data_IF_251339281807
#
_entry.id   IF_251339281807
#
_cell.length_a   1.000
_cell.length_b   1.000
_cell.length_c   1.000
_cell.angle_alpha   90.00
_cell.angle_beta   90.00
_cell.angle_gamma   90.00
#
_symmetry.space_group_name_H-M   'P 1'
#
loop_
_entity.id
_entity.type
_entity.pdbx_description
1 polymer ?
#
# COMPACT_ATOMS: atom_id res chain seq x y z
N UNK A 1 11.20 7.72 1.39
CA UNK A 1 11.27 7.25 0.16
C UNK A 1 13.12 7.64 -0.50
N UNK A 2 13.01 8.67 -0.88
CA UNK A 2 14.49 9.22 -1.45
C UNK A 2 15.45 8.57 -0.30
N UNK A 3 15.59 8.61 0.69
CA UNK A 3 16.55 8.34 2.00
C UNK A 3 16.79 6.35 1.81
N UNK A 4 15.52 5.65 2.15
CA UNK A 4 15.96 4.36 2.00
C UNK A 4 16.08 3.95 0.70
N UNK A 5 15.98 4.30 -0.46
CA UNK A 5 16.66 3.84 -1.77
C UNK A 5 18.07 4.11 -2.00
N UNK A 6 18.29 5.25 -1.41
CA UNK A 6 19.89 5.56 -1.41
C UNK A 6 20.95 4.63 -0.34
N UNK A 7 19.97 4.55 0.56
CA UNK A 7 20.43 3.57 1.84
C UNK A 7 20.61 1.96 1.22
N UNK A 8 19.67 1.81 0.11
CA UNK A 8 19.54 0.37 -0.37
C UNK A 8 20.33 0.68 -1.49
N UNK A 9 20.68 0.88 -2.26
CA UNK A 9 21.93 1.34 -3.27
C UNK A 9 23.39 0.93 -2.67
N UNK A 10 23.64 1.57 -1.38
CA UNK A 10 24.97 1.36 -0.32
C UNK A 10 25.13 -0.11 0.24
N UNK A 11 23.88 -0.21 0.51
CA UNK A 11 23.88 -1.29 1.82
C UNK A 11 22.48 -2.37 1.50
N UNK A 12 22.72 -2.52 0.26
CA UNK A 12 21.92 -3.81 -0.04
C UNK A 12 21.74 -5.01 0.48
N UNK A 13 22.74 -5.57 0.69
CA UNK A 13 23.08 -6.93 1.44
C UNK A 13 22.61 -6.68 2.98
N UNK A 14 22.19 -6.20 3.85
CA UNK A 14 22.07 -6.05 4.53
C UNK A 14 20.62 -5.78 5.11
N UNK A 15 20.03 -4.41 4.17
CA UNK A 15 19.10 -3.47 4.36
C UNK A 15 18.08 -4.44 3.96
N UNK A 16 18.13 -5.53 3.14
CA UNK A 16 16.89 -6.74 2.34
C UNK A 16 16.50 -7.13 3.78
N UNK A 17 17.22 -7.94 4.79
CA UNK A 17 16.87 -8.47 5.84
C UNK A 17 16.24 -7.91 7.07
N UNK A 18 16.80 -6.28 6.70
CA UNK A 18 15.67 -5.53 8.03
C UNK A 18 14.17 -4.95 7.49
N UNK A 19 14.65 -4.93 6.17
CA UNK A 19 13.07 -4.98 5.88
C UNK A 19 12.06 -5.72 5.89
N UNK A 20 12.86 -7.57 5.42
CA UNK A 20 11.91 -8.48 5.78
C UNK A 20 11.86 -8.79 6.91
N UNK A 21 12.38 -8.53 8.25
CA UNK A 21 12.07 -8.92 9.98
C UNK A 21 11.21 -7.61 9.90
N UNK A 22 11.55 -6.49 9.64
CA UNK A 22 10.12 -5.57 9.94
C UNK A 22 9.37 -5.85 9.48
N UNK A 23 9.05 -5.98 8.01
CA UNK A 23 7.77 -6.50 7.16
C UNK A 23 7.08 -7.62 7.83
N UNK A 24 7.45 -9.03 8.45
CA UNK A 24 6.95 -10.12 9.13
C UNK A 24 6.73 -9.50 10.45
N UNK A 25 6.93 -9.00 11.07
CA UNK A 25 6.71 -8.09 12.38
C UNK A 25 5.08 -7.30 12.67
N UNK A 26 5.59 -6.47 11.27
CA UNK A 26 4.49 -5.81 10.64
C UNK A 26 3.15 -6.27 10.32
N UNK A 27 3.52 -7.45 9.17
CA UNK A 27 2.45 -8.15 8.99
C UNK A 27 2.03 -9.21 9.97
N UNK A 28 2.59 -9.79 10.99
CA UNK A 28 1.86 -10.45 12.13
C UNK A 28 0.95 -9.64 12.43
N UNK A 29 1.54 -8.78 13.71
CA UNK A 29 0.60 -7.77 14.09
C UNK A 29 -0.63 -7.12 13.71
N UNK A 30 -0.52 -6.95 12.40
CA UNK A 30 -1.62 -6.64 11.05
C UNK A 30 -2.71 -7.88 11.48
N UNK A 31 -1.94 -8.84 10.84
CA UNK A 31 -2.78 -10.47 11.02
C UNK A 31 -3.45 -10.41 12.50
N UNK A 32 -2.74 -10.70 13.26
CA UNK A 32 -3.56 -10.54 14.56
C UNK A 32 -4.38 -9.75 14.86
N UNK A 33 -4.52 -8.42 14.47
CA UNK A 33 -5.32 -7.50 14.61
C UNK A 33 -6.73 -7.55 13.57
N UNK A 34 -6.70 -7.99 12.65
CA UNK A 34 -7.38 -8.64 11.78
C UNK A 34 -8.24 -9.92 12.22
N UNK A 35 -7.59 -10.91 12.49
CA UNK A 35 -8.50 -11.99 12.85
C UNK A 35 -8.92 -11.97 14.62
N UNK A 36 -8.31 -11.23 15.15
CA UNK A 36 -9.11 -11.14 15.97
C UNK A 36 -10.28 -10.37 16.05
N UNK A 37 -10.36 -8.97 14.97
CA UNK A 37 -12.09 -8.80 14.53
C UNK A 37 -12.96 -9.42 14.19
N UNK A 38 -12.44 -10.32 13.30
CA UNK A 38 -13.21 -11.81 12.61
C UNK A 38 -13.81 -12.18 13.84
N UNK A 39 -12.71 -12.54 14.97
CA UNK A 39 -13.51 -13.84 15.88
C UNK A 39 -14.33 -12.97 16.97
N UNK A 40 -14.01 -11.68 17.23
CA UNK A 40 -15.07 -10.76 17.76
C UNK A 40 -16.17 -11.34 17.02
N UNK A 41 -15.97 -11.05 15.62
CA UNK A 41 -17.43 -10.98 14.92
C UNK A 41 -18.72 -12.55 15.05
N UNK A 42 -17.22 -13.36 14.61
CA UNK A 42 -17.55 -15.22 15.07
C UNK A 42 -18.65 -15.85 16.35
N UNK A 43 -18.33 -13.88 17.62
CA UNK A 43 -19.06 -14.38 18.82
C UNK A 43 -17.97 -15.38 19.68
N UNK A 44 -16.93 -15.26 19.21
CA UNK A 44 -15.78 -16.91 19.94
C UNK A 44 -15.90 -16.16 21.03
N UNK A 45 -16.28 -17.15 22.43
CA UNK A 45 -16.00 -16.82 23.80
C UNK A 45 -14.79 -16.93 24.32
N UNK A 46 -14.32 -15.68 24.83
CA UNK A 46 -12.97 -15.79 26.09
C UNK A 46 -12.67 -16.74 26.71
N UNK A 47 -11.96 -17.53 26.49
CA UNK A 47 -11.68 -18.22 27.75
C UNK A 47 -10.02 -17.72 28.10
N UNK A 48 -10.50 -17.38 29.10
CA UNK A 48 -9.25 -16.65 30.18
C UNK A 48 -8.95 -17.26 31.14
N UNK A 49 -7.54 -17.39 31.24
CA UNK A 49 -6.87 -18.23 32.55
C UNK A 49 -5.89 -17.56 33.40
N UNK A 50 -5.95 -17.12 34.45
CA UNK A 50 -5.35 -16.21 35.51
C UNK A 50 -4.10 -17.08 35.91
N UNK A 51 -2.94 -16.54 35.33
CA UNK A 51 -1.98 -17.05 36.06
C UNK A 51 -0.73 -15.83 36.49
N UNK A 52 -0.90 -15.91 37.93
CA UNK A 52 0.39 -14.86 38.15
C UNK A 52 -0.23 -13.42 38.09
N UNK A 53 -1.14 -13.11 38.70
CA UNK A 53 -1.35 -11.05 38.77
C UNK A 53 -2.20 -10.64 37.44
N UNK A 54 -2.00 -11.50 36.44
CA UNK A 54 -2.64 -10.73 35.45
C UNK A 54 -3.63 -12.18 34.36
N UNK A 55 -4.76 -11.36 34.18
CA UNK A 55 -5.66 -12.02 33.06
C UNK A 55 -4.67 -12.22 31.61
N UNK A 56 -4.31 -13.17 31.46
CA UNK A 56 -4.04 -13.59 29.69
C UNK A 56 -5.12 -14.31 29.28
N UNK A 57 -5.61 -13.75 28.45
CA UNK A 57 -6.48 -14.34 26.97
C UNK A 57 -6.26 -15.57 26.85
N UNK A 58 -6.54 -17.04 26.83
CA UNK A 58 -5.89 -17.84 26.07
C UNK A 58 -6.33 -17.89 24.48
N UNK A 59 -6.95 -17.43 24.11
CA UNK A 59 -7.43 -16.90 22.83
C UNK A 59 -6.11 -15.85 21.90
N UNK A 60 -6.11 -15.08 22.72
CA UNK A 60 -5.11 -14.18 22.47
C UNK A 60 -3.40 -14.50 22.15
N UNK A 61 -3.47 -15.40 22.80
CA UNK A 61 -1.94 -16.31 23.21
C UNK A 61 -1.81 -17.37 21.89
N UNK A 62 -2.64 -17.72 21.97
CA UNK A 62 -3.07 -18.87 20.66
C UNK A 62 -3.47 -18.24 19.39
N UNK A 63 -3.95 -17.43 19.32
CA UNK A 63 -4.06 -16.62 17.92
C UNK A 63 -2.61 -16.00 17.66
N UNK A 64 -1.88 -14.90 18.49
CA UNK A 64 -0.80 -14.71 18.56
C UNK A 64 0.69 -15.55 18.45
N UNK A 65 0.59 -16.65 18.88
CA UNK A 65 1.27 -17.84 18.22
C UNK A 65 1.04 -18.29 16.60
N UNK A 66 -0.34 -18.38 16.24
CA UNK A 66 -1.18 -18.91 14.56
C UNK A 66 -0.12 -17.28 14.30
N UNK A 67 0.01 -16.42 14.16
CA UNK A 67 0.02 -15.31 13.44
C UNK A 67 1.69 -15.12 13.21
N UNK A 68 2.41 -15.08 14.34
CA UNK A 68 3.92 -15.42 14.25
C UNK A 68 4.24 -16.27 13.56
N UNK A 69 3.72 -17.56 13.54
CA UNK A 69 3.89 -18.90 12.68
C UNK A 69 3.91 -18.61 11.76
N UNK A 70 2.76 -18.08 11.01
CA UNK A 70 2.52 -18.00 9.70
C UNK A 70 3.40 -17.00 9.22
N UNK A 71 3.81 -16.02 10.13
CA UNK A 71 4.62 -15.12 9.44
C UNK A 71 6.47 -15.56 9.45
N UNK A 72 6.60 -16.24 10.32
CA UNK A 72 8.11 -17.29 9.96
C UNK A 72 8.12 -18.11 9.04
N UNK A 73 7.15 -18.88 8.88
CA UNK A 73 7.07 -19.58 7.87
C UNK A 73 7.04 -18.94 6.40
N UNK A 74 6.35 -17.95 6.19
CA UNK A 74 6.96 -17.19 5.10
C UNK A 74 8.69 -16.57 4.64
N UNK A 75 8.66 -16.28 6.03
CA UNK A 75 10.01 -15.73 5.73
C UNK A 75 11.28 -16.66 5.91
N UNK A 76 10.93 -17.48 6.11
CA UNK A 76 12.26 -19.28 6.45
C UNK A 76 12.02 -19.81 4.70
N UNK A 77 10.68 -19.66 4.32
CA UNK A 77 10.31 -20.32 3.31
C UNK A 77 10.45 -19.54 1.78
N UNK A 78 10.37 -18.29 1.96
CA UNK A 78 10.31 -16.79 1.06
C UNK A 78 10.85 -17.41 -0.36
N UNK A 79 11.63 -18.11 -0.62
CA UNK A 79 12.11 -18.49 -1.95
C UNK A 79 11.53 -19.23 -2.59
N UNK A 80 10.52 -20.04 -2.27
CA UNK A 80 9.79 -21.59 -3.02
C UNK A 80 8.65 -20.25 -3.42
N UNK A 81 9.01 -20.38 -5.24
CA UNK A 81 7.82 -19.61 -5.64
C UNK A 81 6.02 -20.21 -5.86
N UNK A 82 6.21 -21.45 -5.85
CA UNK A 82 5.01 -22.27 -5.71
C UNK A 82 3.38 -21.97 -4.89
N UNK A 83 3.77 -21.39 -3.53
CA UNK A 83 2.79 -21.68 -2.90
C UNK A 83 2.97 -20.28 -1.78
N UNK A 84 3.82 -19.76 -1.74
CA UNK A 84 4.32 -18.73 -1.17
C UNK A 84 3.93 -17.58 -1.51
N UNK A 85 3.30 -16.96 -2.50
CA UNK A 85 2.74 -16.01 -3.29
C UNK A 85 1.26 -15.70 -2.23
N UNK A 86 0.47 -17.14 -2.08
CA UNK A 86 -0.65 -16.71 -1.23
C UNK A 86 -0.42 -16.06 0.08
N UNK A 87 0.71 -17.07 1.02
CA UNK A 87 0.90 -16.23 1.94
C UNK A 87 1.33 -15.10 2.03
N UNK A 88 2.34 -14.53 1.36
CA UNK A 88 2.72 -12.85 0.64
C UNK A 88 1.68 -12.33 1.10
N UNK A 89 0.51 -12.06 -0.13
CA UNK A 89 -0.58 -11.58 -0.44
C UNK A 89 -1.40 -11.66 0.82
N UNK A 90 -1.85 -13.11 1.69
CA UNK A 90 -2.71 -12.30 2.87
C UNK A 90 -1.78 -11.75 4.18
N UNK A 91 -0.79 -11.64 4.07
CA UNK A 91 0.22 -11.27 4.99
C UNK A 91 0.26 -9.73 4.68
N UNK A 92 0.11 -9.37 3.37
CA UNK A 92 0.11 -8.14 2.08
C UNK A 92 -1.31 -7.19 2.53
N UNK A 93 -2.10 -8.05 2.65
CA UNK A 93 -3.60 -7.51 2.60
C UNK A 93 -3.91 -7.17 4.43
N UNK A 94 -3.67 -8.28 5.08
CA UNK A 94 -3.28 -7.91 6.63
C UNK A 94 -3.05 -6.57 6.91
N UNK A 95 -1.66 -6.62 6.00
CA UNK A 95 -0.64 -5.30 6.58
C UNK A 95 -1.11 -3.80 5.80
N UNK A 96 -2.29 -4.09 4.72
CA UNK A 96 -2.71 -3.09 3.94
C UNK A 96 -3.76 -2.46 5.36
N UNK A 97 -4.70 -3.49 5.24
CA UNK A 97 -6.04 -3.35 5.71
C UNK A 97 -5.36 -2.31 7.12
N UNK A 98 -4.78 -3.31 8.27
CA UNK A 98 -4.53 -2.49 9.29
C UNK A 98 -3.48 -1.06 8.86
N UNK A 99 -2.94 -1.07 7.96
CA UNK A 99 -2.27 0.27 7.77
C UNK A 99 -3.91 1.63 7.65
N UNK A 100 -4.45 0.79 6.87
CA UNK A 100 -5.88 1.80 6.81
C UNK A 100 -6.49 1.81 7.95
N UNK A 101 -6.53 1.20 8.67
CA UNK A 101 -6.92 1.31 9.60
C UNK A 101 -6.52 2.36 10.92
N UNK A 102 -4.94 1.87 11.09
CA UNK A 102 -4.07 2.77 11.82
C UNK A 102 -3.99 4.61 11.22
N UNK A 103 -3.56 4.47 9.97
CA UNK A 103 -3.37 5.64 8.87
C UNK A 103 -4.82 6.34 9.17
N UNK A 104 -5.62 7.23 9.90
CA UNK A 104 -7.10 8.24 9.90
C UNK A 104 -6.43 9.28 8.93
N UNK A 105 -6.87 9.86 7.98
CA UNK A 105 -6.88 11.41 7.54
C UNK A 105 -8.40 12.11 8.27
N UNK A 106 -7.63 13.27 8.96
CA UNK A 106 -8.66 13.94 9.42
C UNK A 106 -9.19 14.40 8.75
N UNK A 107 -8.81 15.13 7.47
CA UNK A 107 -9.43 16.30 6.52
C UNK A 107 -8.96 15.79 5.33
N UNK A 108 -9.72 16.14 4.30
CA UNK A 108 -9.95 15.93 3.09
C UNK A 108 -8.73 17.13 2.67
N UNK A 109 -8.03 18.19 3.13
CA UNK A 109 -6.90 19.07 2.72
C UNK A 109 -5.79 17.97 2.60
N UNK A 110 -5.71 17.65 3.71
CA UNK A 110 -4.60 16.62 3.91
C UNK A 110 -4.93 15.09 3.02
N UNK A 111 -5.77 15.13 2.83
CA UNK A 111 -5.73 13.85 1.55
C UNK A 111 -5.81 14.38 0.02
N UNK A 112 -5.64 15.75 -0.21
CA UNK A 112 -5.31 16.39 -1.39
C UNK A 112 -3.70 16.87 -1.43
N UNK A 113 -3.96 17.31 -0.61
CA UNK A 113 -2.06 17.54 0.34
C UNK A 113 -0.93 16.44 -0.43
N UNK A 114 -1.40 15.03 0.16
CA UNK A 114 -0.74 13.94 0.28
C UNK A 114 -0.94 13.46 -1.10
N UNK A 115 -1.92 13.67 -1.60
CA UNK A 115 -2.22 12.44 -2.99
C UNK A 115 -1.47 13.57 -3.61
N UNK A 116 -1.51 14.64 -4.00
CA UNK A 116 -1.24 15.49 -4.79
C UNK A 116 0.76 15.65 -5.03
N UNK A 117 1.14 15.89 -3.45
CA UNK A 117 2.30 15.47 -3.57
C UNK A 117 2.94 14.10 -4.07
N UNK A 118 2.28 13.16 -3.79
CA UNK A 118 2.74 11.75 -4.25
C UNK A 118 2.57 11.61 -5.92
N UNK A 119 1.60 12.30 -6.48
CA UNK A 119 0.87 12.04 -7.60
C UNK A 119 2.46 13.24 -8.58
N UNK A 120 2.62 13.89 -7.99
CA UNK A 120 4.22 14.89 -8.76
C UNK A 120 5.07 13.89 -8.24
N UNK A 121 5.51 13.42 -7.25
CA UNK A 121 6.47 12.72 -6.72
C UNK A 121 6.82 11.99 -8.02
N UNK A 122 5.43 10.72 -8.42
CA UNK A 122 5.33 9.45 -9.32
C UNK A 122 5.89 10.37 -10.95
N UNK A 123 5.02 11.11 -11.46
CA UNK A 123 5.49 12.02 -12.60
C UNK A 123 6.78 12.35 -12.84
N UNK A 124 7.25 13.25 -11.58
CA UNK A 124 8.84 13.53 -11.67
C UNK A 124 9.88 12.44 -11.71
N UNK A 125 9.62 11.84 -11.05
CA UNK A 125 10.20 10.34 -11.10
C UNK A 125 10.24 9.63 -12.27
N UNK A 126 9.20 9.14 -13.29
CA UNK A 126 8.93 8.29 -14.35
C UNK A 126 9.47 9.41 -15.67
N UNK A 127 8.97 10.52 -15.28
CA UNK A 127 8.71 11.37 -17.01
C UNK A 127 10.11 12.54 -16.88
N UNK A 128 10.52 12.97 -15.96
CA UNK A 128 11.62 14.33 -15.48
C UNK A 128 12.57 13.72 -15.50
N UNK A 129 12.91 12.31 -14.93
CA UNK A 129 14.62 11.73 -14.39
C UNK A 129 15.07 11.21 -15.62
N UNK A 130 14.15 10.89 -16.93
CA UNK A 130 14.70 10.56 -17.53
C UNK A 130 15.37 11.47 -18.94
N UNK A 131 15.15 12.74 -18.31
CA UNK A 131 15.38 13.61 -19.29
C UNK A 131 16.77 14.34 -18.66
N UNK A 132 17.52 14.35 -17.21
CA UNK A 132 18.60 15.02 -16.49
C UNK A 132 19.65 13.74 -16.65
N UNK A 133 19.09 12.15 -16.99
CA UNK A 133 20.13 11.44 -17.55
C UNK A 133 20.84 11.34 -18.76
N UNK A 134 22.13 11.36 -18.91
CA UNK A 134 22.98 11.42 -19.85
C UNK A 134 22.65 10.32 -20.64
N UNK A 135 22.50 9.13 -20.36
CA UNK A 135 21.45 8.28 -21.04
C UNK A 135 19.72 7.67 -21.42
N UNK A 136 19.14 8.97 -20.93
CA UNK A 136 18.03 8.69 -21.45
C UNK A 136 17.06 7.78 -20.51
N UNK A 137 17.49 6.89 -19.59
CA UNK A 137 16.70 5.96 -18.70
C UNK A 137 16.30 6.52 -16.97
N UNK A 138 15.25 6.34 -17.01
CA UNK A 138 14.96 6.33 -15.25
C UNK A 138 15.71 6.19 -13.91
N UNK A 139 15.88 6.95 -13.18
CA UNK A 139 16.32 6.15 -12.00
C UNK A 139 16.09 4.89 -11.61
N UNK A 140 14.92 4.47 -11.69
CA UNK A 140 13.71 3.57 -11.24
C UNK A 140 14.73 2.52 -11.99
N UNK A 141 14.80 2.64 -13.40
CA UNK A 141 15.38 1.18 -14.16
C UNK A 141 16.32 0.86 -13.73
N UNK A 142 17.59 2.13 -13.44
CA UNK A 142 18.80 1.78 -13.06
C UNK A 142 19.18 1.09 -11.45
N UNK A 143 17.71 1.48 -10.59
CA UNK A 143 17.63 0.73 -9.49
C UNK A 143 16.94 -0.55 -9.66
N UNK A 144 16.48 -0.68 -10.24
CA UNK A 144 15.46 -1.87 -10.37
C UNK A 144 16.87 -3.15 -11.64
N UNK A 145 17.32 -2.87 -11.86
CA UNK A 145 18.53 -3.76 -12.99
C UNK A 145 20.07 -3.62 -12.41
N UNK A 146 20.01 -2.55 -11.60
CA UNK A 146 21.77 -2.77 -10.99
C UNK A 146 22.51 -1.74 -11.65
N UNK A 147 23.69 -1.15 -10.59
CA UNK A 147 24.62 -0.41 -11.50
C UNK A 147 25.38 -1.29 -12.98
N UNK A 148 25.48 -2.43 -13.07
CA UNK A 148 26.05 -3.69 -14.14
C UNK A 148 25.27 -4.00 -15.05
N UNK A 149 24.34 -3.18 -15.64
CA UNK A 149 23.05 -3.42 -16.36
C UNK A 149 23.73 -2.17 -17.79
N UNK A 150 23.98 -1.69 -17.59
CA UNK A 150 24.25 -0.23 -18.29
C UNK A 150 25.52 -1.26 -19.72
N UNK A 151 25.89 -1.96 -19.84
CA UNK A 151 27.43 -2.91 -20.64
C UNK A 151 26.55 -3.27 -22.40
N UNK A 152 25.37 -3.45 -22.40
CA UNK A 152 24.86 -4.03 -23.64
C UNK A 152 23.92 -3.09 -24.49
N UNK A 153 24.28 -2.40 -25.44
CA UNK A 153 23.60 -1.84 -26.27
C UNK A 153 23.57 -2.70 -27.64
N UNK A 154 22.02 -3.35 -27.75
CA UNK A 154 21.87 -3.67 -29.04
C UNK A 154 20.49 -4.85 -29.08
N UNK A 155 19.57 -4.38 -29.76
CA UNK A 155 18.48 -4.98 -30.35
C UNK A 155 17.82 -6.47 -29.32
N UNK A 156 16.57 -6.57 -29.34
CA UNK A 156 15.56 -7.44 -29.01
C UNK A 156 15.47 -8.07 -27.61
N UNK A 157 14.63 -6.90 -26.64
CA UNK A 157 14.19 -7.24 -25.56
C UNK A 157 13.27 -8.35 -25.56
N UNK A 158 14.09 -9.68 -25.61
CA UNK A 158 12.75 -10.89 -25.07
C UNK A 158 13.57 -10.68 -24.21
N UNK A 159 11.97 -10.50 -23.08
CA UNK A 159 12.33 -10.75 -21.44
C UNK A 159 12.16 -12.17 -21.16
N UNK A 160 13.60 -13.11 -21.54
CA UNK A 160 13.92 -14.22 -21.27
C UNK A 160 13.88 -14.59 -19.74
N UNK A 161 13.47 -14.77 -18.39
CA UNK A 161 13.78 -15.44 -17.44
C UNK A 161 14.74 -16.51 -17.55
N UNK A 162 15.46 -16.25 -17.72
CA UNK A 162 16.98 -16.99 -17.25
C UNK A 162 18.11 -16.56 -15.99
N UNK A 163 18.59 -17.53 -15.38
CA UNK A 163 18.61 -17.42 -13.92
C UNK A 163 20.37 -16.94 -13.75
N UNK A 164 20.42 -16.11 -13.38
CA UNK A 164 21.71 -15.83 -12.65
C UNK A 164 21.76 -15.09 -11.10
N UNK A 165 22.26 -15.05 -10.07
CA UNK A 165 22.35 -14.69 -9.07
C UNK A 165 21.65 -15.05 -7.98
N UNK A 166 21.43 -15.00 -6.59
CA UNK A 166 20.14 -15.08 -5.71
C UNK A 166 20.30 -13.84 -5.53
N UNK A 167 19.26 -12.79 -5.92
CA UNK A 167 18.85 -12.18 -5.61
C UNK A 167 17.57 -12.29 -4.63
N UNK A 168 17.43 -11.57 -3.46
CA UNK A 168 16.14 -11.89 -2.81
C UNK A 168 15.00 -10.78 -2.61
N UNK A 169 13.92 -11.98 -3.42
CA UNK A 169 12.73 -11.01 -3.63
C UNK A 169 12.01 -10.18 -1.77
N UNK A 170 12.31 -9.49 -2.21
CA UNK A 170 11.53 -8.32 -1.81
C UNK A 170 10.40 -8.42 -1.37
N UNK A 171 8.92 -7.99 0.07
CA UNK A 171 8.04 -8.56 -0.30
C UNK A 171 7.00 -6.55 0.10
N UNK A 172 7.43 -5.60 -1.30
CA UNK A 172 7.17 -4.63 -1.73
C UNK A 172 5.82 -4.85 -2.22
N UNK A 173 5.26 -6.05 -3.08
CA UNK A 173 4.22 -5.94 -3.97
C UNK A 173 3.63 -7.31 -3.50
N UNK A 174 2.27 -7.38 -4.16
CA UNK A 174 1.06 -8.29 -4.02
C UNK A 174 1.38 -9.01 -5.57
N UNK A 175 1.23 -10.15 -5.59
CA UNK A 175 1.51 -11.47 -6.46
C UNK A 175 0.40 -11.87 -6.84
N UNK A 176 -0.52 -11.00 -7.98
CA UNK A 176 -1.66 -11.63 -8.40
C UNK A 176 -1.13 -13.05 -9.77
N UNK A 177 -1.71 -14.01 -10.24
CA UNK A 177 -1.58 -14.55 -10.84
C UNK A 177 -2.13 -13.96 -12.23
N UNK A 178 -1.52 -13.81 -13.25
CA UNK A 178 -2.65 -13.91 -14.40
C UNK A 178 -3.33 -14.64 -15.06
N UNK A 179 -4.61 -14.19 -14.80
CA UNK A 179 -5.78 -15.22 -14.92
C UNK A 179 -5.79 -15.45 -16.52
N UNK A 180 -5.34 -15.04 -17.38
CA UNK A 180 -5.51 -14.35 -18.68
C UNK A 180 -4.43 -15.50 -19.53
N UNK A 181 -3.51 -16.34 -18.39
CA UNK A 181 -3.15 -17.24 -19.21
C UNK A 181 -3.42 -18.73 -19.45
N UNK A 182 -4.81 -18.82 -19.68
CA UNK A 182 -5.08 -20.36 -19.40
C UNK A 182 -4.78 -21.04 -21.19
N UNK A 183 -4.30 -20.59 -21.69
CA UNK A 183 -3.49 -21.29 -22.91
C UNK A 183 -2.24 -20.92 -23.59
N UNK A 184 -1.22 -20.51 -23.08
CA UNK A 184 0.24 -20.20 -23.12
C UNK A 184 0.59 -19.92 -21.92
N UNK A 185 1.73 -20.92 -21.97
CA UNK A 185 3.18 -21.34 -20.67
C UNK A 185 2.80 -21.58 -20.05
N UNK A 186 2.43 -23.03 -19.85
CA UNK A 186 2.60 -24.43 -18.59
C UNK A 186 4.13 -23.97 -17.39
N UNK A 187 5.17 -23.33 -18.26
CA UNK A 187 6.07 -23.43 -17.41
C UNK A 187 6.63 -21.98 -16.81
N UNK A 188 6.07 -20.85 -16.60
CA UNK A 188 6.23 -19.43 -16.29
C UNK A 188 5.05 -18.62 -15.71
N UNK A 189 4.92 -18.64 -14.46
CA UNK A 189 3.84 -17.48 -14.22
C UNK A 189 4.22 -16.51 -14.37
N UNK A 190 3.27 -15.37 -14.98
CA UNK A 190 3.85 -14.12 -15.00
C UNK A 190 2.76 -12.95 -13.89
N UNK A 191 3.87 -13.03 -13.16
CA UNK A 191 3.12 -12.46 -11.95
C UNK A 191 2.63 -10.57 -12.09
N UNK A 192 1.50 -10.25 -11.99
CA UNK A 192 1.23 -8.79 -12.04
C UNK A 192 1.50 -7.87 -10.61
N UNK A 193 2.69 -7.54 -10.59
CA UNK A 193 3.41 -6.65 -9.59
C UNK A 193 1.92 -5.41 -9.59
N UNK A 194 1.98 -5.49 -8.48
CA UNK A 194 0.76 -4.29 -7.84
C UNK A 194 1.50 -4.24 -6.05
N UNK A 195 2.17 -2.76 -6.41
CA UNK A 195 2.99 -2.15 -4.99
C UNK A 195 1.95 -2.02 -3.92
N UNK A 196 1.66 -2.10 -2.75
CA UNK A 196 1.06 -1.92 -1.62
C UNK A 196 1.39 -0.66 -1.44
N UNK A 197 2.08 0.31 -2.13
CA UNK A 197 1.82 2.06 -2.44
C UNK A 197 0.46 2.34 -2.86
N UNK A 198 0.47 1.73 -4.06
CA UNK A 198 -0.79 1.79 -5.12
C UNK A 198 -2.92 1.47 -4.11
N UNK A 199 -2.23 0.60 -3.43
CA UNK A 199 -3.49 0.60 -3.01
C UNK A 199 -3.49 0.98 -1.71
N UNK A 200 -3.02 1.06 -0.66
CA UNK A 200 -2.94 2.15 0.38
C UNK A 200 -3.14 3.59 0.11
N UNK A 201 -2.12 4.43 -0.74
CA UNK A 201 -2.41 5.60 -0.95
C UNK A 201 -3.92 5.83 -1.66
N UNK A 202 -4.38 5.67 -2.61
CA UNK A 202 -6.21 5.37 -2.66
C UNK A 202 -7.25 5.14 -1.55
N UNK A 203 -6.72 3.98 -1.00
CA UNK A 203 -7.30 3.61 0.19
C UNK A 203 -7.34 4.10 1.32
N UNK A 204 -6.64 5.33 1.57
CA UNK A 204 -7.06 6.51 2.59
C UNK A 204 -7.98 7.59 2.37
N UNK A 205 -7.80 7.69 0.89
CA UNK A 205 -9.22 8.38 0.46
C UNK A 205 -10.51 7.43 1.17
N UNK A 206 -10.34 6.83 0.27
CA UNK A 206 -12.10 5.78 0.18
C UNK A 206 -11.72 5.13 2.29
N UNK A 207 -11.03 5.21 3.06
CA UNK A 207 -11.33 5.62 4.39
C UNK A 207 -11.71 6.64 5.04
N UNK A 208 -11.01 7.70 4.58
CA UNK A 208 -11.78 8.77 4.84
C UNK A 208 -13.18 9.09 4.51
N UNK A 209 -13.57 9.06 2.97
CA UNK A 209 -15.07 8.64 3.14
C UNK A 209 -16.36 7.77 3.20
N UNK A 210 -15.33 6.67 4.12
CA UNK A 210 -15.92 5.65 4.55
C UNK A 210 -16.61 6.78 6.23
N UNK A 211 -15.77 7.34 6.87
CA UNK A 211 -15.65 8.16 8.02
C UNK A 211 -17.12 9.18 8.08
N UNK A 212 -16.50 9.90 6.87
CA UNK A 212 -17.21 10.85 6.51
C UNK A 212 -18.87 10.81 6.39
N UNK A 213 -18.96 9.64 5.59
CA UNK A 213 -20.20 9.34 5.23
C UNK A 213 -21.00 8.65 7.17
N UNK A 214 -20.58 8.25 8.23
CA UNK A 214 -20.63 7.84 9.30
C UNK A 214 -21.52 9.42 9.74
N UNK A 215 -20.29 10.39 9.92
CA UNK A 215 -20.43 11.54 10.43
C UNK A 215 -21.31 12.52 9.89
N UNK A 216 -22.14 12.43 8.45
CA UNK A 216 -23.01 12.88 8.11
C UNK A 216 -24.04 12.01 8.23
N UNK A 217 -24.40 11.07 8.87
CA UNK A 217 -25.24 9.62 8.74
C UNK A 217 -26.10 9.08 7.50
N UNK A 218 -25.59 9.36 6.47
CA UNK A 218 -25.83 8.98 5.72
C UNK A 218 -26.23 7.29 4.82
N UNK A 219 -27.53 7.01 5.09
CA UNK A 219 -27.89 5.66 5.00
C UNK A 219 -27.52 4.79 4.32
N UNK A 220 -26.96 5.12 3.57
CA UNK A 220 -26.34 4.55 2.33
C UNK A 220 -24.96 4.44 1.95
N UNK A 221 -23.86 4.93 2.69
CA UNK A 221 -22.28 5.15 2.44
C UNK A 221 -22.25 5.67 1.19
N UNK A 222 -23.13 6.60 0.95
CA UNK A 222 -22.79 7.23 -0.64
C UNK A 222 -21.12 7.66 -0.97
N UNK A 223 -20.79 8.23 -0.23
CA UNK A 223 -18.99 8.83 -0.63
C UNK A 223 -18.43 7.26 -0.28
N UNK A 224 -18.68 6.58 -0.50
CA UNK A 224 -17.17 5.49 0.53
C UNK A 224 -17.85 4.41 -1.12
N UNK A 225 -18.90 4.64 -1.89
CA UNK A 225 -19.61 3.89 -2.80
C UNK A 225 -19.00 4.50 -3.91
N UNK A 226 -19.84 6.01 -4.20
CA UNK A 226 -18.93 6.63 -5.30
C UNK A 226 -17.58 6.69 -5.63
N UNK A 227 -16.56 6.58 -4.09
CA UNK A 227 -15.13 7.07 -4.12
C UNK A 227 -14.45 5.16 -4.86
N UNK A 228 -15.50 4.59 -4.12
CA UNK A 228 -14.81 2.57 -4.73
C UNK A 228 -14.92 2.64 -5.66
N UNK A 229 -16.31 3.00 -7.08
CA UNK A 229 -16.71 3.65 -7.82
C UNK A 229 -15.46 4.19 -8.85
N UNK A 230 -15.38 5.09 -8.19
CA UNK A 230 -14.02 5.99 -9.09
C UNK A 230 -12.53 4.99 -8.99
N UNK A 231 -12.65 4.42 -7.72
CA UNK A 231 -11.32 3.66 -7.83
C UNK A 231 -10.93 2.59 -8.79
N UNK A 232 -12.48 2.26 -8.72
CA UNK A 232 -12.56 1.07 -9.81
C UNK A 232 -12.08 1.52 -11.06
N UNK A 233 -13.02 2.69 -11.61
CA UNK A 233 -12.62 3.30 -13.26
C UNK A 233 -11.29 4.14 -12.90
N UNK A 234 -10.31 4.36 -11.98
CA UNK A 234 -9.02 4.80 -12.32
C UNK A 234 -8.16 3.30 -12.59
N UNK A 235 -8.71 2.37 -11.97
CA UNK A 235 -7.96 1.16 -11.94
C UNK A 235 -8.06 0.30 -13.43
N UNK A 236 -9.31 0.60 -14.04
CA UNK A 236 -9.40 -0.29 -15.60
C UNK A 236 -8.46 0.79 -16.71
N UNK A 237 -8.65 2.30 -15.96
CA UNK A 237 -8.15 3.32 -17.05
C UNK A 237 -6.71 2.87 -16.71
N UNK A 238 -6.44 2.45 -15.84
CA UNK A 238 -4.50 2.39 -15.59
C UNK A 238 -4.00 1.21 -16.34
N UNK A 239 -5.28 -0.06 -16.51
CA UNK A 239 -5.00 -1.22 -17.24
C UNK A 239 -5.11 -1.19 -18.78
N UNK A 240 -6.22 -0.65 -18.99
CA UNK A 240 -6.36 0.07 -20.59
C UNK A 240 -5.23 0.93 -21.39
N UNK A 241 -4.87 1.59 -20.30
CA UNK A 241 -3.60 2.49 -20.76
C UNK A 241 -2.55 1.76 -21.16
N UNK A 242 -2.03 0.80 -20.10
CA UNK A 242 -1.18 0.33 -20.44
C UNK A 242 -1.05 -1.50 -21.41
N UNK A 243 -2.19 -1.73 -21.53
CA UNK A 243 -2.45 -2.40 -23.03
C UNK A 243 -2.04 -1.72 -24.25
N UNK A 244 -2.58 -0.79 -24.06
CA UNK A 244 -2.51 -0.10 -25.46
C UNK A 244 -1.04 0.73 -25.50
N UNK A 245 -0.40 1.24 -24.81
CA UNK A 245 1.18 1.98 -24.46
C UNK A 245 2.14 0.99 -24.71
N UNK A 246 1.96 -0.35 -24.07
CA UNK A 246 3.01 -1.37 -23.45
C UNK A 246 4.36 -0.85 -23.36
N UNK A 247 3.70 0.39 -22.08
CA UNK A 247 5.12 0.80 -21.49
C UNK A 247 4.30 0.46 -20.32
N UNK A 248 5.20 0.13 -18.94
CA UNK A 248 4.75 0.42 -17.48
C UNK A 248 4.11 2.10 -17.09
N UNK A 249 3.18 2.21 -16.89
CA UNK A 249 3.11 3.47 -16.29
C UNK A 249 2.40 3.45 -15.00
N UNK A 250 3.04 4.83 -14.68
CA UNK A 250 2.37 5.03 -12.95
C UNK A 250 1.13 4.73 -12.59
N UNK A 251 0.70 3.85 -11.80
CA UNK A 251 -0.86 3.75 -11.52
C UNK A 251 -1.64 4.85 -10.72
N UNK A 252 -0.48 5.11 -9.86
CA UNK A 252 -0.88 6.02 -9.20
C UNK A 252 -1.54 7.86 -9.79
N UNK A 253 -0.78 7.84 -11.08
CA UNK A 253 -0.86 8.75 -12.18
C UNK A 253 -2.79 9.32 -12.61
N UNK A 254 -3.44 7.98 -12.77
CA UNK A 254 -4.77 7.76 -13.32
C UNK A 254 -5.35 7.84 -11.63
N UNK A 255 -5.15 6.72 -10.79
CA UNK A 255 -6.16 6.48 -9.73
C UNK A 255 -6.39 7.63 -8.56
N UNK A 256 -5.23 8.92 -8.53
CA UNK A 256 -5.26 9.81 -7.63
C UNK A 256 -6.54 10.46 -8.24
N UNK A 257 -6.29 11.50 -9.70
CA UNK A 257 -6.90 12.03 -10.25
C UNK A 257 -8.84 12.07 -10.13
N UNK A 258 -8.95 10.31 -10.54
CA UNK A 258 -10.41 9.64 -10.65
C UNK A 258 -11.03 9.72 -8.98
N UNK A 259 -10.34 9.36 -8.16
CA UNK A 259 -10.81 9.37 -6.50
C UNK A 259 -10.77 10.64 -6.20
N UNK A 260 -9.76 12.05 -6.15
CA UNK A 260 -9.73 12.94 -5.21
C UNK A 260 -11.19 13.61 -6.16
N UNK A 261 -10.99 13.55 -8.18
CA UNK A 261 -12.37 14.61 -8.53
C UNK A 261 -13.63 14.19 -8.20
N UNK A 262 -13.40 12.54 -7.92
CA UNK A 262 -14.99 11.77 -7.82
C UNK A 262 -15.63 12.41 -6.25
N UNK A 263 -14.94 12.12 -5.33
CA UNK A 263 -15.10 12.77 -3.97
C UNK A 263 -15.16 14.20 -3.78
N UNK A 264 -14.52 15.23 -4.73
CA UNK A 264 -15.01 15.97 -4.86
C UNK A 264 -16.46 16.94 -5.17
N UNK A 265 -16.49 16.16 -6.60
CA UNK A 265 -17.60 16.39 -7.64
C UNK A 265 -18.85 16.03 -6.70
N UNK A 266 -18.41 14.87 -5.60
CA UNK A 266 -19.57 14.30 -4.86
C UNK A 266 -20.15 15.40 -3.62
N UNK A 267 -19.15 15.99 -3.24
CA UNK A 267 -19.35 16.72 -1.92
C UNK A 267 -20.04 18.40 -2.43
N UNK A 268 -19.40 18.74 -3.77
CA UNK A 268 -19.57 19.77 -4.33
C UNK A 268 -21.55 19.91 -4.81
N UNK A 269 -21.55 18.75 -5.18
CA UNK A 269 -22.88 18.20 -6.35
C UNK A 269 -24.22 18.06 -4.43
N UNK A 270 -23.50 17.74 -3.58
CA UNK A 270 -24.40 18.04 -2.00
C UNK A 270 -24.28 19.48 -1.25
N UNK A 271 -23.62 19.82 -1.62
CA UNK A 271 -22.94 20.81 -1.07
C UNK A 271 -22.19 20.96 0.25
N UNK A 272 -21.77 19.95 0.26
CA UNK A 272 -21.14 20.12 1.70
C UNK A 272 -20.09 19.82 1.97
N UNK A 273 -19.44 20.84 0.49
CA UNK A 273 -18.00 21.01 0.47
C UNK A 273 -16.82 21.49 1.36
N UNK A 274 -17.67 22.56 2.22
CA UNK A 274 -16.92 23.36 3.22
C UNK A 274 -16.88 22.62 4.48
N UNK A 275 -17.47 21.80 4.66
CA UNK A 275 -17.83 20.42 5.77
C UNK A 275 -16.68 19.37 5.21
N UNK A 276 -17.06 18.89 4.07
CA UNK A 276 -15.46 18.13 3.34
C UNK A 276 -14.37 18.92 3.98
N UNK A 277 -14.32 19.89 3.07
CA UNK A 277 -12.53 20.02 3.01
C UNK A 277 -12.04 20.81 4.74
N UNK A 278 -12.78 21.33 5.25
CA UNK A 278 -12.12 21.53 6.45
C UNK A 278 -11.93 20.17 7.78
N UNK A 279 -12.67 19.56 7.36
CA UNK A 279 -12.94 18.37 8.60
C UNK A 279 -13.68 19.33 9.70
N UNK A 280 -14.36 18.51 10.55
CA UNK A 280 -15.03 19.15 11.38
C UNK A 280 -14.18 19.74 12.21
N UNK A 281 -14.96 20.73 13.05
CA UNK A 281 -14.47 21.82 14.35
C UNK A 281 -13.44 21.27 15.44
N UNK A 282 -14.03 20.39 16.15
CA UNK A 282 -13.36 19.20 16.89
C UNK A 282 -11.88 19.33 16.32
N UNK A 283 -11.20 18.80 15.58
CA UNK A 283 -10.22 18.40 15.35
C UNK A 283 -9.04 19.79 14.97
N UNK A 284 -9.69 20.81 14.48
CA UNK A 284 -9.05 22.21 13.97
C UNK A 284 -9.03 22.71 15.84
N UNK A 285 -9.44 22.69 16.86
CA UNK A 285 -9.84 23.18 17.69
C UNK A 285 -8.70 22.56 18.48
N UNK A 286 -8.83 21.20 18.74
CA UNK A 286 -7.44 20.56 19.15
C UNK A 286 -5.54 20.90 18.32
N UNK A 287 -5.95 21.20 16.91
CA UNK A 287 -4.42 21.22 16.52
C UNK A 287 -4.40 22.94 16.57
N UNK A 288 -5.14 23.72 16.94
CA UNK A 288 -5.15 25.35 17.19
C UNK A 288 -4.61 25.30 19.21
N UNK A 289 -5.28 24.81 19.51
CA UNK A 289 -4.23 24.22 21.26
C UNK A 289 -3.13 23.57 20.91
N UNK A 290 -3.00 22.96 20.23
CA UNK A 290 -1.39 22.38 20.43
C UNK A 290 -0.10 23.21 19.84
N UNK A 291 -0.91 23.91 18.62
CA UNK A 291 -0.12 25.06 17.95
C UNK A 291 0.21 26.35 19.34
N UNK A 292 -0.97 26.78 19.96
CA UNK A 292 -0.87 27.71 20.85
C UNK A 292 0.05 26.86 21.80
N UNK A 293 -0.38 25.87 21.97
CA UNK A 293 0.67 25.39 23.42
C UNK A 293 2.46 25.25 22.92
N UNK A 294 2.42 25.28 21.98
CA UNK A 294 4.24 24.82 21.13
C UNK A 294 4.62 26.92 21.14
N UNK A 295 3.68 27.22 20.91
CA UNK A 295 4.31 28.69 20.44
C UNK A 295 4.05 29.25 21.97
N UNK A 296 3.51 28.48 23.11
CA UNK A 296 3.98 29.42 24.33
C UNK A 296 5.14 28.63 25.14
N UNK A 297 5.42 27.22 24.84
CA UNK A 297 6.72 27.00 25.18
C UNK A 297 8.02 27.91 24.49
N UNK A 298 7.84 28.45 23.57
CA UNK A 298 9.02 29.15 23.17
C UNK A 298 8.84 30.96 23.56
N UNK A 299 8.61 31.56 24.28
CA UNK A 299 7.79 32.47 25.15
C UNK A 299 8.17 32.87 26.41
#
# INVERSE_FOLDING_TARGET
MCLMLVLMYFFYKYLVYVIIAIFCLASATALFSCLDALLDLAKCSPMSVTVLGGSVSVRSVLLSAVCVTVAVVWGVYRNEDRWIWILQDLLGVAFCLNFLKTISLSNFKICVILLSLLLLYDVFFVFITPLFMPNGESIMVQVALGPDASGEKGNTVEVSAEPSTPYEKLPVVMRVPRFSAWTQNLCGMQFSILGYGDIIVPGLLVAYCSRFDVWVNSPKKVYLFCCCIAYLCGMVLTFAVMLVTKMGQPALLYLVPFTLLGSALLAWRRGEMRQFWNGTTYEMEHLTMAAEEESADYS
#
